data_IF_387736668311
#
_entry.id   IF_387736668311
#
_cell.length_a   1.000
_cell.length_b   1.000
_cell.length_c   1.000
_cell.angle_alpha   90.00
_cell.angle_beta   90.00
_cell.angle_gamma   90.00
#
_symmetry.space_group_name_H-M   'P 1'
#
loop_
_entity.id
_entity.type
_entity.pdbx_description
1 polymer ?
#
# COMPACT_ATOMS: atom_id res chain seq x y z
N UNK A 1 -10.60 -28.97 20.61
CA UNK A 1 -9.98 -28.36 21.42
C UNK A 1 -7.98 -27.66 21.40
N UNK A 2 -7.71 -29.37 21.07
CA UNK A 2 -6.30 -29.07 20.57
C UNK A 2 -5.62 -28.50 19.25
N UNK A 3 -6.28 -28.24 18.08
CA UNK A 3 -6.21 -27.63 17.13
C UNK A 3 -6.55 -26.22 17.65
N UNK A 4 -7.25 -26.07 17.78
CA UNK A 4 -7.67 -24.33 18.25
C UNK A 4 -6.30 -23.46 18.80
N UNK A 5 -5.66 -24.35 20.21
CA UNK A 5 -4.68 -23.86 20.36
C UNK A 5 -3.65 -24.07 19.85
N UNK A 6 -3.59 -24.98 18.64
CA UNK A 6 -2.17 -25.01 18.02
C UNK A 6 -2.47 -23.38 16.86
N UNK A 7 -3.38 -23.26 16.10
CA UNK A 7 -3.69 -22.01 15.43
C UNK A 7 -3.75 -20.51 16.01
N UNK A 8 -3.97 -20.42 17.22
CA UNK A 8 -3.47 -19.24 18.13
C UNK A 8 -2.23 -19.22 18.00
N UNK A 9 -1.53 -20.17 18.79
CA UNK A 9 0.03 -20.19 18.63
C UNK A 9 0.53 -19.41 17.50
N UNK A 10 0.36 -20.35 16.36
CA UNK A 10 0.59 -20.19 14.78
C UNK A 10 0.15 -18.28 14.24
N UNK A 11 -0.91 -18.18 15.27
CA UNK A 11 -1.60 -16.43 14.81
C UNK A 11 -0.79 -15.96 15.48
N UNK A 12 -0.11 -16.06 16.85
CA UNK A 12 0.64 -15.20 17.51
C UNK A 12 1.74 -14.76 16.76
N UNK A 13 2.87 -16.45 16.61
CA UNK A 13 4.04 -16.16 15.83
C UNK A 13 3.94 -15.27 14.19
N UNK A 14 2.75 -15.48 13.78
CA UNK A 14 2.76 -14.88 12.53
C UNK A 14 2.71 -13.22 13.01
N UNK A 15 1.94 -12.92 13.72
CA UNK A 15 1.71 -11.36 14.81
C UNK A 15 2.69 -10.95 14.60
N UNK A 16 3.40 -11.32 15.59
CA UNK A 16 5.26 -11.21 15.62
C UNK A 16 6.43 -11.30 14.86
N UNK A 17 6.02 -11.89 14.23
CA UNK A 17 6.80 -11.86 12.62
C UNK A 17 6.62 -10.95 11.79
N UNK A 18 5.19 -10.20 12.28
CA UNK A 18 4.70 -8.79 11.55
C UNK A 18 5.11 -7.91 12.19
N UNK A 19 5.16 -7.69 13.08
CA UNK A 19 5.82 -6.94 14.13
C UNK A 19 7.19 -6.39 13.92
N UNK A 20 8.24 -7.14 14.36
CA UNK A 20 9.85 -7.88 13.61
C UNK A 20 9.71 -7.09 12.10
N UNK A 21 8.96 -7.91 10.96
CA UNK A 21 9.48 -7.53 9.90
C UNK A 21 9.56 -6.03 9.57
N UNK A 22 7.99 -5.43 10.16
CA UNK A 22 7.61 -3.88 10.33
C UNK A 22 8.70 -2.97 10.45
N UNK A 23 9.48 -3.27 11.26
CA UNK A 23 10.78 -2.51 11.66
C UNK A 23 11.69 -2.46 10.35
N UNK A 24 11.54 -3.08 9.41
CA UNK A 24 12.24 -2.84 7.95
C UNK A 24 11.64 -2.35 6.51
N UNK A 25 11.86 -1.46 6.06
CA UNK A 25 10.55 -1.06 5.16
C UNK A 25 10.66 -2.66 3.75
N UNK A 26 9.81 -2.59 2.98
CA UNK A 26 9.54 -3.97 2.95
C UNK A 26 9.66 -3.55 1.13
N UNK A 27 11.38 -4.22 1.17
CA UNK A 27 11.99 -3.91 0.09
C UNK A 27 11.63 -4.57 -1.32
N UNK A 28 11.23 -6.10 -0.44
CA UNK A 28 10.54 -6.82 -1.96
C UNK A 28 9.99 -7.66 -0.70
N UNK A 29 8.60 -8.50 -1.72
CA UNK A 29 7.68 -9.27 -0.91
C UNK A 29 8.63 -11.10 -0.52
N UNK A 30 9.32 -11.06 -1.53
CA UNK A 30 10.50 -12.19 -1.57
C UNK A 30 11.15 -12.35 -0.33
N UNK A 31 12.06 -11.24 0.14
CA UNK A 31 12.48 -10.97 0.75
C UNK A 31 12.52 -10.61 2.07
N UNK A 32 11.02 -10.51 2.12
CA UNK A 32 10.01 -10.25 3.44
C UNK A 32 9.63 -11.53 4.06
N UNK A 33 8.81 -11.92 2.57
CA UNK A 33 8.43 -13.99 2.67
C UNK A 33 9.70 -14.79 3.36
N UNK A 34 10.59 -14.72 2.99
CA UNK A 34 11.58 -15.48 3.01
C UNK A 34 12.34 -15.18 4.46
N UNK A 35 12.21 -13.63 5.09
CA UNK A 35 12.43 -13.81 6.71
C UNK A 35 11.15 -14.50 7.50
N UNK A 36 10.30 -13.88 7.06
CA UNK A 36 9.13 -14.50 7.92
C UNK A 36 9.15 -15.49 7.91
N UNK A 37 9.55 -16.68 7.01
CA UNK A 37 9.17 -18.31 6.90
C UNK A 37 10.35 -18.50 7.28
N UNK A 38 11.53 -17.99 7.50
CA UNK A 38 12.40 -18.38 8.17
C UNK A 38 12.50 -18.70 9.40
N UNK A 39 11.59 -17.72 10.24
CA UNK A 39 11.70 -17.50 11.86
C UNK A 39 10.25 -18.15 12.35
N UNK A 40 9.57 -18.15 11.49
CA UNK A 40 7.95 -18.50 11.53
C UNK A 40 6.97 -19.67 10.54
N UNK A 41 7.76 -20.49 9.95
CA UNK A 41 7.18 -21.25 9.26
C UNK A 41 5.81 -22.28 9.65
N UNK A 42 5.11 -21.60 9.42
CA UNK A 42 3.48 -22.33 9.77
C UNK A 42 2.43 -22.26 8.52
N UNK A 43 1.87 -23.36 7.85
CA UNK A 43 0.71 -22.76 7.29
C UNK A 43 0.26 -21.79 7.14
N UNK A 44 -0.29 -21.14 8.44
CA UNK A 44 -0.71 -20.26 8.35
C UNK A 44 0.02 -18.76 7.65
N UNK A 45 1.35 -19.01 8.09
CA UNK A 45 2.60 -17.60 7.52
C UNK A 45 2.46 -17.98 5.94
N UNK A 46 2.35 -19.23 5.55
CA UNK A 46 2.40 -19.27 3.94
C UNK A 46 1.27 -18.88 3.42
N UNK A 47 0.24 -18.95 3.93
CA UNK A 47 -1.22 -18.16 3.45
C UNK A 47 -1.35 -17.23 3.72
N UNK A 48 -0.73 -16.42 3.88
CA UNK A 48 0.00 -14.91 4.64
C UNK A 48 0.45 -14.32 3.18
N UNK A 49 1.56 -15.23 3.05
CA UNK A 49 2.25 -14.87 1.89
C UNK A 49 1.67 -15.34 0.13
N UNK A 50 1.59 -16.27 -0.20
CA UNK A 50 0.67 -16.16 -0.96
C UNK A 50 -0.41 -15.72 -1.33
N UNK A 51 -1.53 -14.94 -0.33
CA UNK A 51 -2.32 -14.06 -0.32
C UNK A 51 -1.10 -12.63 -0.74
N UNK A 52 -0.79 -12.24 0.27
CA UNK A 52 0.82 -10.86 -0.19
C UNK A 52 1.57 -11.09 -1.87
N UNK A 53 2.01 -11.89 -2.12
CA UNK A 53 2.62 -12.42 -4.14
C UNK A 53 1.11 -12.32 -4.44
N UNK A 54 -0.19 -12.36 -3.93
CA UNK A 54 -1.08 -12.33 -5.12
C UNK A 54 -1.61 -10.99 -5.30
N UNK A 55 -1.13 -10.55 -4.37
CA UNK A 55 -1.90 -8.55 -4.07
C UNK A 55 -0.63 -7.48 -4.35
N UNK A 56 0.16 -8.43 -4.73
CA UNK A 56 1.65 -7.41 -4.77
C UNK A 56 1.75 -7.18 -6.19
N UNK A 57 2.07 -6.14 -6.94
CA UNK A 57 2.25 -5.32 -8.27
C UNK A 57 3.28 -4.67 -8.13
N UNK A 58 4.60 -5.28 -8.85
CA UNK A 58 5.72 -4.46 -8.93
C UNK A 58 5.69 -3.06 -9.60
N UNK A 59 5.88 -1.93 -8.99
CA UNK A 59 6.50 -0.85 -9.56
C UNK A 59 7.78 -0.89 -10.77
N UNK A 60 7.43 -1.19 -11.47
CA UNK A 60 8.58 -1.55 -12.72
C UNK A 60 8.57 0.05 -13.19
N UNK A 61 9.72 1.04 -13.79
CA UNK A 61 9.46 2.38 -14.28
C UNK A 61 9.62 1.80 -15.68
N UNK A 62 8.67 1.91 -16.42
CA UNK A 62 8.52 1.42 -17.90
C UNK A 62 9.83 1.65 -18.97
N UNK A 63 10.32 3.07 -18.78
CA UNK A 63 11.46 3.21 -19.61
C UNK A 63 12.41 4.10 -18.53
N UNK A 64 13.67 5.20 -19.06
CA UNK A 64 14.25 5.60 -18.23
C UNK A 64 13.63 7.08 -18.05
N UNK A 65 13.15 7.82 -18.58
CA UNK A 65 12.39 8.82 -17.73
C UNK A 65 11.57 8.15 -16.98
N UNK A 66 10.63 7.56 -16.79
CA UNK A 66 9.87 7.13 -15.50
C UNK A 66 11.25 6.54 -13.88
N UNK A 67 12.19 6.05 -14.66
CA UNK A 67 13.69 5.44 -13.77
C UNK A 67 13.88 7.00 -13.25
N UNK A 68 14.03 8.01 -14.29
CA UNK A 68 14.46 9.32 -13.57
C UNK A 68 13.83 10.17 -12.96
N UNK A 69 12.11 10.01 -12.55
CA UNK A 69 11.74 10.76 -11.59
C UNK A 69 11.29 10.00 -10.80
N UNK A 70 11.47 8.29 -10.62
CA UNK A 70 11.38 7.78 -9.78
C UNK A 70 13.01 8.07 -8.60
N UNK A 71 13.55 8.27 -9.18
CA UNK A 71 14.90 8.13 -8.79
C UNK A 71 14.69 10.02 -7.81
N UNK A 72 13.79 11.23 -8.54
CA UNK A 72 13.80 12.74 -7.73
C UNK A 72 12.74 12.23 -6.73
N UNK A 73 11.74 11.25 -6.83
CA UNK A 73 10.80 11.08 -5.83
C UNK A 73 11.65 10.33 -4.59
N UNK A 74 12.16 9.96 -4.94
CA UNK A 74 13.36 8.84 -3.93
C UNK A 74 13.46 9.93 -3.13
N UNK A 75 14.66 10.70 -3.40
CA UNK A 75 15.31 11.61 -3.33
C UNK A 75 15.07 12.41 -2.56
N UNK A 76 13.50 13.27 -2.95
CA UNK A 76 12.78 14.08 -2.32
C UNK A 76 12.40 13.42 -0.69
N UNK A 77 11.94 12.33 -0.51
CA UNK A 77 11.27 11.54 0.15
C UNK A 77 11.99 11.39 1.44
N UNK A 78 13.41 10.76 1.36
CA UNK A 78 14.44 10.48 1.61
C UNK A 78 15.12 11.37 2.56
N UNK A 79 14.93 12.87 2.11
CA UNK A 79 15.53 13.92 2.60
C UNK A 79 14.91 14.04 3.99
N UNK A 80 14.29 14.05 4.06
CA UNK A 80 13.44 14.92 5.66
C UNK A 80 12.59 14.07 6.60
N UNK A 81 12.40 12.75 6.79
CA UNK A 81 12.19 12.00 7.54
C UNK A 81 12.27 10.71 7.86
N UNK A 82 12.55 10.07 9.00
CA UNK A 82 12.55 8.96 9.55
C UNK A 82 12.13 7.47 8.73
N UNK A 83 10.52 8.05 8.96
CA UNK A 83 9.68 7.23 8.21
C UNK A 83 9.31 7.14 7.13
N UNK A 84 10.12 8.04 6.23
CA UNK A 84 9.78 7.80 4.45
C UNK A 84 10.20 6.31 4.12
N UNK A 85 10.44 5.66 4.54
CA UNK A 85 10.56 4.19 3.91
C UNK A 85 8.92 3.49 4.35
N UNK A 86 8.46 3.37 4.42
CA UNK A 86 6.92 3.36 4.90
C UNK A 86 6.40 3.86 4.12
N UNK A 87 6.41 5.30 4.12
CA UNK A 87 5.98 6.27 3.00
C UNK A 87 6.31 5.82 1.56
N UNK A 88 7.84 5.13 1.01
CA UNK A 88 8.14 4.63 -0.09
C UNK A 88 7.86 3.14 -0.12
N UNK A 89 7.38 2.61 0.63
CA UNK A 89 6.64 1.32 0.82
C UNK A 89 5.58 1.15 -0.05
N UNK A 90 4.40 2.42 0.09
CA UNK A 90 3.10 2.73 0.19
C UNK A 90 3.14 3.27 -1.23
N UNK A 91 4.12 4.03 -1.62
CA UNK A 91 4.05 4.76 -3.04
C UNK A 91 3.92 4.10 -3.81
N UNK A 92 5.59 2.44 -4.14
CA UNK A 92 5.40 2.17 -4.86
C UNK A 92 4.52 0.37 -4.88
N UNK A 93 3.50 0.52 -4.12
CA UNK A 93 2.31 -0.43 -3.98
C UNK A 93 1.53 0.33 -4.67
N UNK A 94 1.25 1.32 -4.21
CA UNK A 94 0.04 2.27 -5.10
C UNK A 94 0.85 2.24 -7.03
N UNK A 95 1.67 3.04 -7.03
CA UNK A 95 2.03 3.09 -8.30
C UNK A 95 2.15 0.95 -9.29
N UNK A 96 2.53 0.37 -8.64
CA UNK A 96 2.06 -1.41 -9.52
C UNK A 96 0.83 -1.18 -9.45
N UNK A 97 -0.01 -1.03 -8.37
CA UNK A 97 -1.05 -1.19 -8.57
C UNK A 97 -2.07 -0.51 -9.33
N UNK A 98 -1.77 1.11 -9.93
CA UNK A 98 -2.31 1.66 -10.88
C UNK A 98 -1.26 1.48 -12.15
N UNK A 99 -0.61 0.58 -12.37
CA UNK A 99 0.13 -0.23 -13.39
C UNK A 99 -0.92 -0.78 -14.04
N UNK A 100 -0.67 -2.04 -13.00
CA UNK A 100 -1.38 -3.16 -13.66
C UNK A 100 -3.11 -2.75 -13.54
N UNK A 101 -3.36 -2.14 -13.24
CA UNK A 101 -5.24 -1.50 -13.22
C UNK A 101 -5.53 -1.08 -14.32
N UNK A 102 -4.18 0.08 -14.67
CA UNK A 102 -4.74 1.00 -16.17
C UNK A 102 -5.27 0.49 -17.47
N UNK A 103 -4.98 -1.06 -17.67
CA UNK A 103 -5.23 -1.69 -19.20
C UNK A 103 -6.84 -1.54 -18.98
N UNK A 104 -7.47 -1.94 -18.09
CA UNK A 104 -9.13 -2.08 -17.46
C UNK A 104 -9.41 -0.36 -17.50
N UNK A 105 -8.63 0.17 -17.02
CA UNK A 105 -9.33 1.93 -17.53
C UNK A 105 -8.92 2.40 -18.92
N UNK A 106 -8.37 1.42 -19.63
CA UNK A 106 -7.90 2.16 -20.80
C UNK A 106 -6.84 3.31 -20.82
N UNK A 107 -6.00 3.41 -19.32
CA UNK A 107 -5.13 4.34 -19.83
C UNK A 107 -3.57 3.94 -19.84
N UNK A 108 -2.82 4.60 -20.30
CA UNK A 108 -1.42 4.09 -20.39
C UNK A 108 -0.62 4.08 -19.00
N UNK A 109 -0.05 2.63 -19.45
CA UNK A 109 0.65 2.22 -18.16
C UNK A 109 1.91 3.26 -17.77
N UNK A 110 2.25 3.88 -18.70
CA UNK A 110 3.25 5.09 -18.31
C UNK A 110 3.15 6.19 -17.54
N UNK A 111 1.55 6.62 -18.03
CA UNK A 111 0.73 8.05 -17.63
C UNK A 111 0.02 7.49 -15.86
N UNK A 112 -0.08 5.79 -15.49
CA UNK A 112 -0.18 5.59 -14.54
C UNK A 112 0.92 5.35 -13.62
N UNK A 113 1.82 4.88 -14.19
CA UNK A 113 3.26 5.01 -13.70
C UNK A 113 3.40 6.40 -12.74
N UNK A 114 3.59 7.17 -13.59
CA UNK A 114 4.08 8.93 -13.36
C UNK A 114 3.13 9.04 -12.46
N UNK A 115 1.88 9.31 -12.34
CA UNK A 115 1.05 9.73 -11.47
C UNK A 115 0.77 8.62 -10.04
N UNK A 116 0.75 7.68 -10.56
CA UNK A 116 1.25 6.89 -8.87
C UNK A 116 2.27 6.84 -8.16
N UNK A 117 3.77 7.68 -8.60
CA UNK A 117 5.02 7.47 -8.06
C UNK A 117 5.00 8.86 -7.81
N UNK A 118 4.38 9.97 -8.28
CA UNK A 118 4.22 11.20 -7.81
C UNK A 118 2.76 11.91 -6.72
N UNK A 119 2.32 10.57 -6.63
CA UNK A 119 1.00 10.90 -5.54
C UNK A 119 1.32 11.36 -4.62
N UNK A 120 2.27 11.00 -3.40
CA UNK A 120 2.47 11.06 -2.06
C UNK A 120 3.51 12.00 -1.94
N UNK A 121 4.42 12.19 -2.99
CA UNK A 121 5.62 12.58 -2.73
C UNK A 121 6.03 13.97 -1.83
N UNK A 122 5.01 14.65 -1.79
CA UNK A 122 5.30 15.76 -0.79
C UNK A 122 4.48 15.47 0.62
N UNK A 123 4.04 14.13 0.88
CA UNK A 123 3.68 13.76 1.69
C UNK A 123 4.13 14.21 3.57
N UNK A 124 5.29 13.95 3.46
CA UNK A 124 6.15 14.26 4.61
C UNK A 124 6.25 15.78 4.72
N UNK A 125 5.89 16.68 3.58
CA UNK A 125 6.23 17.96 3.98
C UNK A 125 5.32 18.84 4.28
N UNK A 126 4.48 17.99 4.08
CA UNK A 126 2.95 18.54 4.97
C UNK A 126 2.89 19.19 6.04
N UNK A 127 3.42 17.96 7.12
CA UNK A 127 4.08 18.30 8.69
C UNK A 127 4.76 19.63 8.89
N UNK A 128 5.49 20.10 7.58
CA UNK A 128 6.73 21.04 8.18
C UNK A 128 6.00 22.45 7.50
N UNK A 129 5.16 22.22 6.42
CA UNK A 129 4.88 23.62 5.70
C UNK A 129 2.92 23.87 6.35
N UNK A 130 2.52 22.87 6.64
CA UNK A 130 1.11 23.39 6.51
C UNK A 130 0.68 23.19 5.13
N UNK A 131 1.17 22.94 4.40
CA UNK A 131 0.66 23.07 2.54
C UNK A 131 0.08 21.54 2.66
N UNK A 132 -1.35 21.44 2.23
CA UNK A 132 -1.71 20.11 1.51
C UNK A 132 -1.18 19.47 0.66
N UNK A 133 -0.36 18.09 0.97
CA UNK A 133 0.41 17.37 0.27
C UNK A 133 -0.02 17.34 -1.47
N UNK A 134 -1.46 16.72 -1.22
CA UNK A 134 -1.72 17.12 -2.90
C UNK A 134 -1.64 18.18 -3.46
N UNK A 135 -1.59 19.41 -3.48
CA UNK A 135 -1.16 20.79 -4.16
C UNK A 135 0.47 20.64 -4.61
N UNK A 136 0.71 20.70 -3.29
CA UNK A 136 2.54 20.51 -3.26
C UNK A 136 3.11 19.29 -3.90
N UNK A 137 2.69 17.90 -4.05
CA UNK A 137 3.11 17.06 -5.32
C UNK A 137 2.36 17.47 -6.44
N UNK A 138 1.11 17.87 -6.87
CA UNK A 138 0.79 18.07 -8.06
C UNK A 138 1.88 19.06 -8.31
N UNK A 139 2.22 20.33 -7.77
CA UNK A 139 3.59 21.31 -8.56
C UNK A 139 4.59 20.92 -8.17
N UNK A 140 5.19 19.61 -7.65
CA UNK A 140 6.33 18.83 -8.08
C UNK A 140 5.77 18.00 -9.50
N UNK A 141 5.07 17.10 -9.35
CA UNK A 141 4.67 16.45 -11.08
C UNK A 141 4.88 17.44 -12.11
N UNK A 142 3.77 18.50 -12.00
CA UNK A 142 4.05 19.45 -13.42
C UNK A 142 5.42 19.95 -13.12
N UNK A 143 6.71 20.36 -12.34
CA UNK A 143 7.89 20.66 -12.62
C UNK A 143 8.55 19.58 -13.46
N UNK A 144 8.77 17.93 -12.73
CA UNK A 144 9.34 17.12 -13.52
C UNK A 144 8.84 16.62 -15.10
N UNK A 145 7.75 16.69 -15.12
CA UNK A 145 7.12 16.09 -16.29
C UNK A 145 6.93 17.17 -17.54
N UNK A 146 7.98 18.57 -16.82
CA UNK A 146 7.41 19.42 -18.14
C UNK A 146 8.64 19.30 -19.04
N UNK A 147 8.17 19.65 -20.80
CA UNK A 147 9.36 19.38 -21.63
C UNK A 147 9.17 17.41 -22.44
N UNK A 148 8.76 16.66 -20.84
CA UNK A 148 8.61 14.89 -21.52
C UNK A 148 7.18 14.94 -21.77
N UNK A 149 6.27 15.34 -21.10
CA UNK A 149 4.76 14.89 -21.37
C UNK A 149 4.02 16.50 -21.98
N UNK A 150 2.94 15.84 -23.34
CA UNK A 150 2.21 17.26 -23.60
C UNK A 150 1.46 17.67 -21.93
N UNK A 151 1.13 18.81 -22.63
CA UNK A 151 0.85 20.13 -21.23
C UNK A 151 -0.72 18.96 -20.68
N UNK A 152 -1.95 18.96 -21.59
CA UNK A 152 -2.69 17.68 -21.32
C UNK A 152 -2.66 16.79 -20.32
N UNK A 153 -1.20 15.92 -20.54
CA UNK A 153 -1.45 14.75 -19.63
C UNK A 153 -0.72 14.91 -18.40
N UNK A 154 0.65 15.92 -18.34
CA UNK A 154 0.87 16.64 -16.97
C UNK A 154 -0.77 17.74 -16.17
N UNK A 155 -1.68 17.89 -17.24
CA UNK A 155 -2.46 18.35 -16.00
C UNK A 155 -3.59 17.56 -15.84
N UNK A 156 -3.59 16.47 -16.32
CA UNK A 156 -4.56 15.12 -16.10
C UNK A 156 -4.02 14.17 -15.09
N UNK A 157 -2.49 14.71 -14.89
CA UNK A 157 -1.80 13.89 -13.72
C UNK A 157 -2.06 14.58 -12.45
N UNK A 158 -1.71 16.23 -12.49
CA UNK A 158 -2.32 16.96 -11.74
C UNK A 158 -3.31 17.28 -10.94
N UNK A 159 -4.00 17.04 -11.89
CA UNK A 159 -5.44 16.86 -11.10
C UNK A 159 -5.87 15.63 -10.69
N UNK A 160 -5.50 14.53 -11.16
CA UNK A 160 -5.26 13.36 -10.04
C UNK A 160 -4.72 13.58 -8.56
N UNK A 161 -4.42 13.84 -8.80
CA UNK A 161 -3.10 14.00 -7.74
C UNK A 161 -3.54 14.91 -6.17
N UNK A 162 -4.08 16.18 -7.09
CA UNK A 162 -5.15 17.10 -6.15
C UNK A 162 -6.73 16.53 -5.84
N UNK A 163 -6.82 15.73 -6.28
CA UNK A 163 -8.00 14.11 -5.46
C UNK A 163 -9.49 15.57 -6.71
N UNK A 164 -8.75 16.35 -7.68
CA UNK A 164 -9.89 17.23 -8.21
C UNK A 164 -10.80 15.60 -8.93
N UNK A 165 -12.56 16.44 -8.46
CA UNK A 165 -13.50 15.30 -9.36
C UNK A 165 -13.38 14.88 -10.62
N UNK A 166 -13.39 13.67 -10.96
CA UNK A 166 -13.58 13.49 -12.46
C UNK A 166 -12.23 13.15 -13.17
N UNK A 167 -12.28 12.11 -14.16
CA UNK A 167 -11.32 11.88 -14.86
C UNK A 167 -10.73 10.44 -14.91
N UNK A 168 -10.20 9.36 -15.59
CA UNK A 168 -10.14 8.19 -15.00
C UNK A 168 -8.65 8.10 -14.84
N UNK A 169 -7.96 9.19 -14.50
CA UNK A 169 -6.65 8.76 -13.55
C UNK A 169 -6.79 9.28 -12.54
N UNK A 170 -7.93 9.82 -11.86
CA UNK A 170 -8.19 10.06 -10.72
C UNK A 170 -8.81 9.16 -10.10
N UNK A 171 -10.02 8.40 -10.98
CA UNK A 171 -10.37 7.35 -10.43
C UNK A 171 -9.39 6.02 -10.36
N UNK A 172 -8.31 6.18 -11.14
CA UNK A 172 -7.47 4.95 -11.14
C UNK A 172 -6.68 5.25 -10.12
N UNK A 173 -6.33 6.61 -9.53
CA UNK A 173 -5.14 6.78 -8.16
C UNK A 173 -6.24 6.70 -7.04
N UNK A 174 -7.24 6.64 -6.92
CA UNK A 174 -8.06 6.45 -5.65
C UNK A 174 -8.62 4.71 -5.73
N UNK A 175 -8.83 4.20 -6.44
CA UNK A 175 -8.43 2.43 -6.55
C UNK A 175 -7.46 1.94 -6.08
N UNK A 176 -6.17 2.73 -6.71
CA UNK A 176 -4.77 1.58 -6.42
C UNK A 176 -4.90 2.73 -5.14
N UNK A 177 -4.66 3.42 -4.18
CA UNK A 177 -4.61 3.94 -2.73
C UNK A 177 -5.67 3.20 -2.01
N UNK A 178 -6.62 2.67 -2.63
CA UNK A 178 -7.84 2.39 -1.31
C UNK A 178 -7.66 0.88 -1.52
N UNK A 179 -6.87 0.15 -2.46
CA UNK A 179 -6.66 -1.09 -2.65
C UNK A 179 -5.37 -1.29 -1.51
N UNK A 180 -4.53 -0.13 -1.41
CA UNK A 180 -3.51 -0.28 -0.58
C UNK A 180 -3.59 -0.51 0.96
N UNK A 181 -5.03 -0.23 1.25
CA UNK A 181 -5.30 -0.41 2.36
C UNK A 181 -6.12 -1.20 3.16
N UNK A 182 -6.62 -2.33 2.13
CA UNK A 182 -7.02 -3.69 2.94
C UNK A 182 -6.53 -4.54 2.47
N UNK A 183 -6.72 -5.74 2.94
CA UNK A 183 -6.20 -7.08 2.69
C UNK A 183 -4.78 -7.34 3.16
N UNK A 184 -3.50 -8.38 2.50
CA UNK A 184 -2.59 -8.23 3.47
C UNK A 184 -1.82 -7.12 3.38
N UNK A 185 -1.32 -6.09 2.27
CA UNK A 185 -1.16 -4.59 2.15
C UNK A 185 -1.32 -3.73 3.36
N UNK A 186 -3.07 -3.79 2.92
CA UNK A 186 -3.62 -3.18 4.65
C UNK A 186 -2.82 -3.35 5.76
N UNK A 187 -2.78 -5.11 6.16
CA UNK A 187 -2.20 -5.75 7.40
C UNK A 187 -0.73 -5.16 7.55
N UNK A 188 -0.12 -5.19 7.14
CA UNK A 188 1.19 -5.13 6.93
C UNK A 188 1.62 -3.33 7.20
N UNK A 189 0.68 -2.53 6.12
CA UNK A 189 1.17 -1.15 6.27
C UNK A 189 0.44 -0.36 7.96
N UNK A 190 -0.11 -1.18 8.26
CA UNK A 190 -0.97 -0.78 9.57
C UNK A 190 0.07 -1.13 10.65
N UNK A 191 0.43 -2.67 10.66
CA UNK A 191 1.29 -3.23 11.76
C UNK A 191 3.00 -2.69 11.65
N UNK A 192 3.18 -2.19 10.44
CA UNK A 192 4.05 -1.79 10.69
C UNK A 192 4.14 -0.21 11.17
N UNK A 193 3.56 0.60 10.90
CA UNK A 193 3.66 1.74 11.96
C UNK A 193 3.42 1.84 13.11
N UNK A 194 4.00 0.65 14.00
CA UNK A 194 4.41 0.81 15.58
C UNK A 194 5.45 -0.63 15.56
N UNK A 195 6.13 -0.74 16.00
CA UNK A 195 7.45 -1.27 16.63
C UNK A 195 7.23 -1.87 17.87
N UNK A 196 6.27 -1.45 18.75
CA UNK A 196 5.39 -2.36 19.76
C UNK A 196 4.35 -3.10 19.84
N UNK A 197 4.04 -4.21 20.42
CA UNK A 197 3.03 -5.27 20.81
C UNK A 197 1.38 -4.62 20.78
N UNK A 198 2.08 -3.64 22.09
CA UNK A 198 1.02 -3.09 22.70
C UNK A 198 0.24 -2.08 21.18
N UNK A 199 0.50 -1.68 19.82
CA UNK A 199 0.23 -0.95 18.94
C UNK A 199 -0.65 -2.05 18.16
N UNK A 200 -0.43 -3.57 18.41
CA UNK A 200 -0.94 -4.52 17.51
C UNK A 200 -2.67 -4.74 17.63
N UNK A 201 -3.44 -3.96 18.54
CA UNK A 201 -4.77 -4.40 18.59
C UNK A 201 -5.43 -3.00 18.26
N UNK A 202 -4.60 -2.07 18.37
CA UNK A 202 -5.23 -0.77 17.46
C UNK A 202 -4.68 -0.90 15.52
N UNK A 203 -3.45 -1.33 15.55
CA UNK A 203 -3.33 -1.31 14.22
C UNK A 203 -4.56 -2.62 13.61
N UNK A 204 -5.07 -3.61 14.05
CA UNK A 204 -6.09 -4.49 13.58
C UNK A 204 -7.26 -4.07 13.76
N UNK A 205 -7.70 -2.98 14.85
CA UNK A 205 -8.84 -1.93 14.98
C UNK A 205 -8.92 -1.25 13.50
N UNK A 206 -7.88 -0.67 13.34
CA UNK A 206 -7.90 0.51 12.41
C UNK A 206 -7.80 -0.34 11.11
N UNK A 207 -7.29 -1.43 10.97
CA UNK A 207 -8.04 -2.12 9.15
C UNK A 207 -9.05 -3.24 9.36
N UNK A 208 -9.70 -3.05 10.51
CA UNK A 208 -11.40 -3.67 10.50
C UNK A 208 -12.26 -2.04 10.05
N UNK A 209 -11.58 -1.18 10.43
CA UNK A 209 -12.25 0.27 10.20
C UNK A 209 -12.17 0.73 8.78
N UNK A 210 -10.86 0.80 8.01
CA UNK A 210 -10.83 0.92 6.60
C UNK A 210 -11.32 -0.97 6.14
N UNK A 211 -11.64 -1.62 6.12
CA UNK A 211 -12.39 -2.67 5.63
C UNK A 211 -13.54 -2.46 5.69
N UNK A 212 -14.66 -1.62 7.03
CA UNK A 212 -16.13 -1.53 6.71
C UNK A 212 -16.20 -0.17 5.93
N UNK A 213 -15.97 0.64 6.45
CA UNK A 213 -15.83 2.05 5.27
C UNK A 213 -15.32 1.67 4.16
N UNK A 214 -14.99 0.64 3.55
CA UNK A 214 -14.44 0.86 2.29
C UNK A 214 -14.94 1.25 0.90
N UNK A 215 -14.92 2.35 0.16
CA UNK A 215 -15.24 3.02 -0.78
C UNK A 215 -15.41 1.89 -1.56
N UNK A 216 -16.67 2.55 -3.01
CA UNK A 216 -16.89 1.48 -4.13
C UNK A 216 -15.53 1.81 -5.11
N UNK A 217 -15.66 0.59 -5.91
CA UNK A 217 -14.21 1.01 -7.37
C UNK A 217 -14.65 1.91 -8.37
N UNK A 218 -14.06 2.11 -9.12
CA UNK A 218 -14.50 2.55 -10.27
C UNK A 218 -14.53 1.67 -11.40
N UNK A 219 -13.41 0.43 -11.17
CA UNK A 219 -13.17 -0.12 -12.45
C UNK A 219 -13.24 -1.72 -12.18
N UNK A 220 -13.78 -2.52 -13.10
CA UNK A 220 -13.91 -4.07 -12.45
C UNK A 220 -12.98 -4.88 -12.02
N UNK A 221 -12.15 -4.52 -12.45
CA UNK A 221 -10.83 -5.15 -12.26
C UNK A 221 -10.15 -4.96 -10.47
N UNK A 222 -10.26 -3.43 -9.96
CA UNK A 222 -10.44 -2.77 -8.60
C UNK A 222 -11.16 -3.46 -7.64
N UNK A 223 -12.68 -3.59 -8.08
CA UNK A 223 -13.78 -4.05 -7.40
C UNK A 223 -13.43 -5.82 -7.30
N UNK A 224 -12.85 -6.47 -8.35
CA UNK A 224 -12.75 -7.83 -7.90
C UNK A 224 -11.61 -8.42 -6.77
N UNK A 225 -10.71 -7.33 -7.24
CA UNK A 225 -9.11 -7.35 -5.94
C UNK A 225 -9.89 -7.10 -4.67
N UNK A 226 -11.11 -5.97 -4.80
CA UNK A 226 -11.33 -5.22 -3.52
C UNK A 226 -11.94 -6.62 -2.52
N UNK A 227 -13.04 -7.35 -3.46
CA UNK A 227 -13.82 -8.55 -3.21
C UNK A 227 -12.50 -9.36 -2.29
N UNK A 228 -11.88 -9.42 -3.22
CA UNK A 228 -10.78 -10.95 -2.81
C UNK A 228 -10.18 -10.48 -1.45
N UNK A 229 -9.95 -9.02 -1.71
CA UNK A 229 -9.24 -8.61 -0.05
C UNK A 229 -9.54 -8.33 1.10
N UNK A 230 -10.89 -8.22 0.84
CA UNK A 230 -11.63 -7.98 1.57
C UNK A 230 -11.98 -9.24 2.73
N UNK A 231 -12.50 -10.38 1.77
CA UNK A 231 -12.63 -11.93 1.89
C UNK A 231 -11.59 -12.49 2.80
N UNK A 232 -9.79 -12.22 2.49
CA UNK A 232 -9.21 -12.50 3.37
C UNK A 232 -9.03 -11.88 4.61
N UNK A 233 -9.26 -10.23 4.81
CA UNK A 233 -8.89 -9.53 6.26
C UNK A 233 -10.50 -10.47 7.12
N UNK A 234 -11.74 -11.03 6.41
CA UNK A 234 -13.07 -11.21 6.92
C UNK A 234 -12.31 -12.41 7.75
N UNK A 235 -11.42 -13.43 7.07
CA UNK A 235 -10.56 -14.96 7.85
C UNK A 235 -10.04 -14.01 9.01
N UNK A 236 -8.83 -13.31 7.92
CA UNK A 236 -7.65 -13.22 8.57
C UNK A 236 -8.22 -12.47 10.70
N UNK A 237 -8.85 -11.73 10.77
CA UNK A 237 -9.29 -10.50 12.04
C UNK A 237 -9.36 -11.70 13.20
N UNK A 238 -10.60 -12.04 13.24
CA UNK A 238 -10.89 -12.68 13.79
C UNK A 238 -10.03 -13.60 14.33
N UNK A 239 -9.44 -14.76 13.78
CA UNK A 239 -8.09 -15.22 14.40
C UNK A 239 -6.98 -14.40 14.80
N UNK A 240 -6.93 -13.12 14.48
CA UNK A 240 -5.66 -12.63 15.11
C UNK A 240 -6.16 -11.44 16.23
N UNK A 241 -7.37 -11.43 16.53
CA UNK A 241 -7.99 -10.85 17.60
C UNK A 241 -8.26 -11.98 18.71
N UNK A 242 -8.61 -12.99 18.69
CA UNK A 242 -8.69 -14.31 19.16
C UNK A 242 -7.03 -15.08 19.59
N UNK A 243 -6.25 -14.39 19.33
CA UNK A 243 -4.66 -14.95 19.14
C UNK A 243 -4.21 -13.80 20.41
N UNK A 244 -4.66 -12.72 20.12
CA UNK A 244 -4.27 -11.39 20.84
C UNK A 244 -5.38 -11.31 22.63
N UNK A 245 -6.05 -11.68 22.27
CA UNK A 245 -6.99 -10.94 23.74
C UNK A 245 -7.24 -12.55 24.44
N UNK A 246 -7.63 -13.85 23.81
CA UNK A 246 -8.01 -14.98 23.98
C UNK A 246 -9.18 -15.57 23.19
N UNK A 247 -10.23 -16.69 23.88
CA UNK A 247 -11.25 -17.06 22.83
C UNK A 247 -12.17 -16.20 23.47
N UNK A 248 -12.81 -15.67 22.63
CA UNK A 248 -14.51 -14.53 23.19
C UNK A 248 -15.35 -15.88 24.14
N UNK A 249 -15.64 -15.59 25.62
CA UNK A 249 -16.69 -16.57 26.01
C UNK A 249 -18.11 -16.38 25.13
#
# INVERSE_FOLDING_TARGET
>A
MAGQAGERRAMAALLEGLLVGAARPMESVAAWAGRLMSDHATPLAQRFIDELEAEWFPALPPDAFCEQVTAQVRDRLSAWHPGWPHLWAHVLRVTGAAVALAPDAGIDPALAYLMGICHDVAKLDEFRTGQPHEEAGAEFAGEVLRGHLAAAQIGSIQAAIRKESGGALGYLLHDADKLDKIGTAGLVRRISTGADPAWLPIALSRVADDTQSFPAMHFRLSADLAVRKRAFQAWFLPLAEDAIHGPRT
#
